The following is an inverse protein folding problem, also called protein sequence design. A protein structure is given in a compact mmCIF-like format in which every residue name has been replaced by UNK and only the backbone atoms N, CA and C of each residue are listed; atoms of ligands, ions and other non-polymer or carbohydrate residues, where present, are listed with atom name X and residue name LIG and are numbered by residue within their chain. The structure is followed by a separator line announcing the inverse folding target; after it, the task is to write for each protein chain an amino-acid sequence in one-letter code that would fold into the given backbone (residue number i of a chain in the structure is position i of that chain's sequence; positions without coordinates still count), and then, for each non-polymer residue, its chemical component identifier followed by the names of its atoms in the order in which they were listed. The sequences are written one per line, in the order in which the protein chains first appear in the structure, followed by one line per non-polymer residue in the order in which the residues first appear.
data_IF_119790234180
#
_entry.id   IF_119790234180
#
_cell.length_a   1.000
_cell.length_b   1.000
_cell.length_c   1.000
_cell.angle_alpha   90.00
_cell.angle_beta   90.00
_cell.angle_gamma   90.00
#
_symmetry.space_group_name_H-M   'P 1'
#
loop_
_entity.id
_entity.type
_entity.pdbx_description
1 polymer ?
#
# COMPACT_ATOMS: atom_id res chain seq x y z
N UNK A 1 22.87 -2.15 -18.20
CA UNK A 1 21.93 -3.16 -18.48
C UNK A 1 20.55 -2.41 -18.55
N UNK A 2 19.93 -2.65 -19.64
CA UNK A 2 18.94 -1.90 -20.20
C UNK A 2 17.32 -2.17 -18.88
N UNK A 3 17.19 -1.17 -18.18
CA UNK A 3 15.58 -1.21 -18.13
C UNK A 3 14.74 -2.02 -18.81
N UNK A 4 14.19 -3.13 -18.14
CA UNK A 4 13.02 -3.26 -19.01
C UNK A 4 11.69 -2.62 -18.23
N UNK A 5 10.98 -2.24 -19.28
CA UNK A 5 9.51 -1.13 -18.88
C UNK A 5 8.45 -2.01 -17.76
N UNK A 6 9.03 -2.16 -16.09
CA UNK A 6 7.94 -2.86 -15.62
C UNK A 6 6.56 -2.92 -16.53
N UNK A 7 5.97 -2.09 -16.97
CA UNK A 7 4.72 -1.34 -17.31
C UNK A 7 4.46 -1.59 -18.59
N UNK A 8 3.60 -2.54 -19.65
CA UNK A 8 3.07 -2.10 -20.93
C UNK A 8 1.53 -2.30 -21.32
N UNK A 9 0.90 -1.05 -21.11
CA UNK A 9 -0.68 -1.28 -21.61
C UNK A 9 -0.49 -1.09 -22.69
N UNK A 10 -0.39 -1.95 -23.76
CA UNK A 10 -0.63 -1.26 -25.17
C UNK A 10 -1.72 -1.45 -25.58
N UNK A 11 -2.27 -0.33 -26.22
CA UNK A 11 -3.63 -0.35 -26.56
C UNK A 11 -3.87 -1.94 -27.75
N UNK A 12 -4.69 -1.99 -27.35
CA UNK A 12 -5.90 -3.35 -27.87
C UNK A 12 -6.33 -2.91 -29.41
N UNK A 13 -5.05 -3.37 -30.30
CA UNK A 13 -5.63 -3.77 -31.57
C UNK A 13 -4.16 -4.83 -32.38
N UNK A 14 -4.66 -6.49 -32.49
CA UNK A 14 -4.30 -7.24 -33.39
C UNK A 14 -2.55 -7.52 -33.43
N UNK A 15 -2.50 -8.24 -32.32
CA UNK A 15 -1.17 -8.80 -31.83
C UNK A 15 -1.13 -10.66 -31.75
N UNK A 16 -1.14 -11.97 -31.98
CA UNK A 16 -1.24 -12.61 -31.16
C UNK A 16 -0.28 -12.81 -30.58
N UNK A 17 -0.36 -13.51 -28.90
CA UNK A 17 0.46 -13.76 -27.77
C UNK A 17 1.48 -14.14 -28.12
N UNK A 18 2.94 -13.60 -27.67
CA UNK A 18 4.03 -14.09 -28.36
C UNK A 18 4.14 -15.21 -26.79
N UNK A 19 4.84 -16.62 -27.27
CA UNK A 19 4.67 -17.34 -25.41
C UNK A 19 5.86 -16.96 -25.12
N UNK A 20 5.75 -16.88 -23.17
CA UNK A 20 6.69 -16.33 -22.43
C UNK A 20 6.06 -14.81 -21.90
N UNK A 21 4.98 -14.11 -22.36
CA UNK A 21 5.14 -12.77 -21.46
C UNK A 21 3.44 -12.98 -20.86
N UNK A 22 3.45 -12.61 -19.77
CA UNK A 22 2.47 -12.70 -19.18
C UNK A 22 1.76 -11.30 -19.25
N UNK A 23 0.90 -11.45 -20.04
CA UNK A 23 -0.07 -10.07 -20.45
C UNK A 23 -1.13 -10.20 -19.21
N UNK A 24 -0.82 -9.45 -18.24
CA UNK A 24 -1.03 -8.79 -17.03
C UNK A 24 -2.58 -8.05 -17.41
N UNK A 25 -3.41 -8.24 -18.20
CA UNK A 25 -4.65 -7.38 -18.26
C UNK A 25 -5.56 -7.63 -16.98
N UNK A 26 -6.04 -6.53 -16.84
CA UNK A 26 -7.22 -6.44 -15.51
C UNK A 26 -6.37 -5.75 -14.29
N UNK A 27 -7.07 -5.93 -12.68
CA UNK A 27 -7.22 -4.77 -11.95
C UNK A 27 -5.82 -5.40 -11.41
N UNK A 28 -5.35 -6.14 -11.25
CA UNK A 28 -4.30 -6.80 -10.32
C UNK A 28 -2.99 -5.80 -10.78
N UNK A 29 -2.91 -5.01 -11.94
CA UNK A 29 -1.45 -4.34 -12.38
C UNK A 29 -1.38 -2.96 -11.15
N UNK A 30 -2.64 -2.65 -10.86
CA UNK A 30 -2.10 -1.35 -10.12
C UNK A 30 -2.09 -1.54 -8.97
N UNK A 31 -2.57 -2.80 -8.50
CA UNK A 31 -2.45 -3.18 -6.81
C UNK A 31 -1.07 -4.07 -6.88
N UNK A 32 0.02 -3.75 -8.08
CA UNK A 32 1.31 -4.44 -8.09
C UNK A 32 1.94 -3.14 -7.85
N UNK A 33 1.58 -2.42 -9.09
CA UNK A 33 2.17 -1.13 -8.71
C UNK A 33 1.99 -0.28 -6.78
N UNK A 34 0.84 -0.46 -6.66
CA UNK A 34 0.54 0.02 -5.49
C UNK A 34 1.32 -0.35 -4.28
N UNK A 35 2.07 -1.99 -3.86
CA UNK A 35 2.67 -2.78 -3.33
C UNK A 35 4.12 -2.11 -3.56
N UNK A 36 4.26 -1.97 -5.11
CA UNK A 36 6.00 -1.84 -5.14
C UNK A 36 6.45 -0.45 -4.76
N UNK A 37 5.73 0.62 -4.91
CA UNK A 37 5.24 1.70 -4.29
C UNK A 37 5.57 1.99 -2.52
N UNK A 38 4.47 1.12 -1.99
CA UNK A 38 4.14 1.37 -0.71
C UNK A 38 6.03 0.23 0.02
N UNK A 39 6.29 -0.27 -0.74
CA UNK A 39 7.07 -1.20 -0.02
C UNK A 39 8.71 -0.23 -0.59
N UNK A 40 8.76 0.23 -1.95
CA UNK A 40 10.11 1.32 -2.28
C UNK A 40 10.05 2.71 -1.13
N UNK A 41 9.11 2.81 -0.97
CA UNK A 41 8.69 4.31 0.38
C UNK A 41 8.71 3.72 1.85
N UNK A 42 9.10 2.57 1.61
CA UNK A 42 9.13 1.90 3.18
C UNK A 42 7.89 1.64 4.06
N UNK A 43 6.65 2.14 3.30
CA UNK A 43 5.63 2.18 4.24
C UNK A 43 5.46 0.25 5.04
N UNK A 44 5.77 -0.72 4.10
CA UNK A 44 5.51 -1.67 4.77
C UNK A 44 6.04 -2.02 6.43
N UNK A 45 7.24 -1.10 6.52
CA UNK A 45 7.59 -0.74 8.23
C UNK A 45 7.11 0.21 9.01
N UNK A 46 7.04 -0.12 10.14
CA UNK A 46 7.08 0.90 11.53
C UNK A 46 8.38 0.45 12.35
N UNK A 47 8.76 1.67 12.00
CA UNK A 47 10.22 1.98 12.51
C UNK A 47 10.15 1.92 14.19
N UNK A 48 11.20 1.77 15.29
CA UNK A 48 10.75 2.20 16.34
C UNK A 48 10.78 4.11 17.02
N UNK A 49 9.94 3.76 17.82
CA UNK A 49 9.96 5.23 17.88
C UNK A 49 11.07 6.44 17.86
N UNK A 50 12.07 6.01 18.22
CA UNK A 50 13.16 6.79 18.65
C UNK A 50 13.38 7.53 17.30
N UNK A 51 12.98 6.35 16.12
CA UNK A 51 13.90 7.24 14.68
C UNK A 51 12.43 7.72 13.75
N UNK A 52 11.09 7.30 14.11
CA UNK A 52 9.96 7.77 13.37
C UNK A 52 9.61 9.42 14.36
N UNK A 53 8.95 9.76 13.37
CA UNK A 53 8.91 11.42 13.93
C UNK A 53 7.27 10.82 14.49
N UNK A 54 7.38 11.84 15.55
CA UNK A 54 6.12 11.77 16.61
C UNK A 54 4.70 11.51 16.01
N UNK A 55 4.50 12.63 14.55
CA UNK A 55 3.46 12.75 13.96
C UNK A 55 3.56 12.63 12.32
N UNK A 56 3.76 11.48 11.77
CA UNK A 56 3.66 11.33 10.31
C UNK A 56 3.09 12.30 9.74
N UNK A 57 3.59 13.46 9.43
CA UNK A 57 2.15 13.99 8.21
C UNK A 57 2.20 13.42 7.10
N UNK A 58 0.65 13.34 6.57
CA UNK A 58 0.24 13.25 5.50
C UNK A 58 0.69 13.75 4.06
N UNK A 59 1.48 15.07 4.61
CA UNK A 59 2.46 15.79 2.99
C UNK A 59 3.19 14.52 3.24
N UNK A 60 4.36 14.24 4.44
CA UNK A 60 5.50 14.04 4.57
C UNK A 60 5.56 12.07 3.61
N UNK A 61 4.16 11.87 4.36
CA UNK A 61 3.51 10.49 3.46
C UNK A 61 3.73 10.54 1.84
N UNK A 62 2.94 11.12 1.65
CA UNK A 62 2.56 11.35 -0.18
C UNK A 62 4.04 11.63 -0.57
N UNK A 63 4.36 12.78 -0.46
CA UNK A 63 5.62 12.96 -0.73
C UNK A 63 7.09 12.18 -0.66
N UNK A 64 7.15 10.92 0.38
CA UNK A 64 7.72 9.92 0.42
C UNK A 64 7.28 8.82 -1.08
N UNK A 65 5.73 8.20 -1.04
CA UNK A 65 5.66 7.70 -2.18
C UNK A 65 5.80 8.39 -3.62
N UNK A 66 6.07 9.81 -3.30
CA UNK A 66 6.46 10.52 -4.41
C UNK A 66 7.77 10.44 -4.97
N UNK A 67 8.50 9.97 -4.06
CA UNK A 67 9.97 9.62 -3.90
C UNK A 67 10.23 8.66 -4.85
N UNK A 68 9.58 7.87 -3.91
CA UNK A 68 9.68 5.93 -4.40
C UNK A 68 9.24 6.03 -6.23
N UNK A 69 8.42 6.57 -6.59
CA UNK A 69 8.23 6.46 -8.17
C UNK A 69 9.68 6.74 -8.78
N UNK A 70 10.60 7.33 -8.58
CA UNK A 70 11.72 7.81 -9.10
C UNK A 70 12.27 6.27 -9.56
N UNK A 71 12.38 4.80 -9.02
CA UNK A 71 12.87 3.86 -9.58
C UNK A 71 11.98 3.44 -10.15
N UNK A 72 10.69 3.64 -10.77
CA UNK A 72 10.24 3.21 -11.69
C UNK A 72 10.17 4.08 -13.02
N UNK A 73 9.65 3.18 -14.11
CA UNK A 73 9.68 3.89 -15.38
C UNK A 73 8.18 3.41 -15.86
N UNK A 74 7.40 4.52 -16.96
CA UNK A 74 6.29 3.75 -16.92
C UNK A 74 5.94 3.76 -18.64
N UNK A 75 7.57 3.94 -18.76
CA UNK A 75 7.47 3.87 -20.56
C UNK A 75 8.93 3.88 -20.77
N UNK A 76 9.63 3.11 -22.02
CA UNK A 76 10.88 3.27 -22.10
C UNK A 76 11.41 5.07 -21.77
N UNK A 77 12.16 5.13 -21.32
CA UNK A 77 13.14 6.27 -20.53
C UNK A 77 11.89 7.69 -20.18
N UNK A 78 10.78 6.96 -20.14
CA UNK A 78 10.07 8.06 -19.37
C UNK A 78 9.82 7.34 -17.92
N UNK A 79 10.31 8.27 -16.84
CA UNK A 79 10.26 8.32 -15.63
C UNK A 79 8.48 8.45 -14.98
N UNK A 80 8.69 7.18 -14.25
CA UNK A 80 6.95 7.79 -13.12
C UNK A 80 6.46 8.68 -12.61
N UNK A 81 8.03 9.61 -11.60
CA UNK A 81 7.74 10.48 -11.05
C UNK A 81 6.93 11.87 -11.91
N UNK A 82 7.50 11.47 -13.33
CA UNK A 82 6.48 12.44 -14.40
C UNK A 82 5.25 12.85 -14.67
N UNK A 83 4.93 11.46 -14.18
CA UNK A 83 3.85 11.31 -14.84
C UNK A 83 2.48 10.47 -13.71
N UNK A 84 3.46 10.97 -11.99
CA UNK A 84 2.61 10.54 -10.80
C UNK A 84 2.65 11.66 -10.05
N UNK A 85 0.98 12.04 -9.19
CA UNK A 85 0.53 13.14 -8.53
C UNK A 85 -0.22 12.30 -7.30
N UNK A 86 -0.03 13.41 -6.17
CA UNK A 86 0.00 13.38 -5.18
C UNK A 86 -1.67 13.55 -4.48
N UNK A 87 -2.12 14.66 -5.05
CA UNK A 87 -3.12 15.42 -5.00
C UNK A 87 -4.68 15.42 -5.85
N UNK A 88 -5.51 15.24 -5.78
CA UNK A 88 -6.71 15.23 -6.61
C UNK A 88 -6.71 16.97 -7.28
N UNK A 89 -6.65 17.49 -6.43
CA UNK A 89 -6.70 19.12 -7.94
C UNK A 89 -6.01 18.75 -9.02
N UNK A 90 -4.77 17.77 -9.44
CA UNK A 90 -4.22 17.72 -10.23
C UNK A 90 -5.16 16.81 -11.40
N UNK A 91 -6.04 16.45 -11.37
CA UNK A 91 -7.14 16.31 -12.34
C UNK A 91 -8.09 17.18 -12.35
N UNK A 92 -8.31 17.82 -11.60
CA UNK A 92 -9.48 19.52 -11.64
C UNK A 92 -8.66 20.37 -12.28
N UNK A 93 -7.48 20.49 -12.03
CA UNK A 93 -6.68 21.91 -12.49
C UNK A 93 -6.16 21.55 -14.15
N UNK A 94 -6.45 20.66 -14.95
CA UNK A 94 -6.04 20.26 -15.86
C UNK A 94 -4.26 19.28 -16.25
N UNK A 95 -3.42 19.80 -14.74
CA UNK A 95 -2.09 19.48 -15.09
C UNK A 95 -2.24 17.88 -15.20
N UNK A 96 -2.51 16.89 -14.77
CA UNK A 96 -3.14 15.21 -15.65
C UNK A 96 -2.95 15.43 -17.20
N UNK A 97 -4.50 16.07 -17.57
CA UNK A 97 -4.48 16.29 -19.22
C UNK A 97 -3.19 16.48 -19.94
N UNK A 98 -2.94 17.77 -19.68
CA UNK A 98 -1.76 18.72 -19.63
C UNK A 98 -0.42 17.80 -20.01
N UNK A 99 0.38 16.96 -19.23
CA UNK A 99 1.20 16.25 -18.79
C UNK A 99 0.93 14.76 -19.89
N UNK A 100 -0.25 14.21 -20.07
CA UNK A 100 -0.47 13.43 -21.05
C UNK A 100 -0.36 13.85 -22.66
N UNK A 101 -0.93 14.81 -22.52
CA UNK A 101 -0.72 15.55 -24.16
C UNK A 101 0.60 15.93 -24.02
N UNK A 102 1.56 16.37 -23.21
CA UNK A 102 3.23 16.02 -23.93
C UNK A 102 3.59 15.45 -23.90
N UNK A 103 3.41 14.24 -23.28
CA UNK A 103 3.47 12.76 -23.73
C UNK A 103 3.06 11.95 -24.67
N UNK A 104 2.15 12.66 -25.43
CA UNK A 104 1.63 11.72 -26.50
C UNK A 104 3.01 11.76 -27.37
N UNK A 105 2.94 10.49 -27.90
CA UNK A 105 4.21 10.54 -29.44
C UNK A 105 2.90 9.05 -30.14
N UNK A 106 3.02 9.96 -31.48
CA UNK A 106 2.47 8.84 -32.56
C UNK A 106 0.32 8.77 -32.09
N UNK A 107 0.21 9.66 -30.92
CA UNK A 107 -1.26 9.64 -30.83
C UNK A 107 -1.26 8.93 -29.40
N UNK A 108 -0.81 8.02 -29.12
CA UNK A 108 -0.62 7.72 -27.53
C UNK A 108 -0.13 8.10 -26.66
N UNK A 109 -0.78 8.68 -25.97
CA UNK A 109 -0.42 9.37 -24.41
C UNK A 109 0.14 8.10 -23.20
N UNK A 110 1.16 8.60 -22.78
CA UNK A 110 1.77 7.85 -21.49
C UNK A 110 1.02 7.60 -20.50
N UNK A 111 0.39 6.86 -19.60
CA UNK A 111 -0.73 6.98 -19.02
C UNK A 111 0.06 7.67 -17.83
N UNK A 112 -0.95 8.43 -16.85
CA UNK A 112 -0.86 8.84 -15.69
C UNK A 112 -1.20 8.02 -14.37
N UNK A 113 -0.98 8.54 -13.13
CA UNK A 113 -1.31 7.87 -11.87
C UNK A 113 -1.51 9.19 -10.36
N UNK A 114 -2.41 8.80 -10.15
CA UNK A 114 -2.97 9.75 -9.03
C UNK A 114 -2.38 9.06 -7.85
N UNK A 115 -2.01 9.18 -7.00
CA UNK A 115 -2.30 8.51 -5.27
C UNK A 115 -2.49 9.68 -4.29
N UNK A 116 -4.26 8.74 -3.64
CA UNK A 116 -4.87 9.99 -2.63
C UNK A 116 -4.89 8.71 -1.35
N UNK A 117 -5.38 10.00 -0.46
CA UNK A 117 -6.05 8.93 0.70
C UNK A 117 -7.59 9.27 0.27
N UNK A 118 -8.59 8.39 0.95
CA UNK A 118 -9.86 8.80 0.90
C UNK A 118 -10.33 8.24 2.67
N UNK A 119 -10.80 8.89 3.41
CA UNK A 119 -11.54 8.23 4.85
C UNK A 119 -12.80 7.15 4.37
N UNK A 120 -13.34 7.33 3.37
CA UNK A 120 -14.46 6.44 3.09
C UNK A 120 -14.50 6.31 1.55
N UNK A 121 -15.22 5.64 1.01
CA UNK A 121 -15.07 5.65 -0.23
C UNK A 121 -16.72 4.95 -0.85
N UNK A 122 -18.05 5.57 -1.32
CA UNK A 122 -19.35 5.09 -1.21
C UNK A 122 -19.45 5.27 -2.86
N UNK A 123 -19.94 4.40 -3.70
CA UNK A 123 -20.31 4.26 -4.63
C UNK A 123 -19.91 5.08 -6.10
N UNK A 124 -18.45 4.53 -5.96
CA UNK A 124 -17.31 5.34 -6.91
C UNK A 124 -17.00 6.79 -6.39
N UNK A 125 -17.35 6.92 -5.59
CA UNK A 125 -16.82 8.13 -4.81
C UNK A 125 -16.03 8.59 -3.58
N UNK A 126 -15.21 8.78 -3.93
CA UNK A 126 -13.76 8.79 -2.96
C UNK A 126 -14.41 10.12 -1.56
N UNK A 127 -14.08 10.16 -0.50
CA UNK A 127 -14.35 11.10 0.50
C UNK A 127 -12.93 11.57 1.53
N UNK A 128 -12.25 12.65 1.52
CA UNK A 128 -11.44 12.99 2.23
C UNK A 128 -11.66 13.86 2.98
N UNK A 129 -10.85 14.42 4.14
CA UNK A 129 -11.39 15.86 5.09
C UNK A 129 -10.75 16.44 4.28
N UNK A 130 -11.58 17.60 4.09
CA UNK A 130 -11.12 19.40 3.59
C UNK A 130 -10.61 19.22 2.10
N UNK A 131 -10.87 17.93 1.15
CA UNK A 131 -11.29 18.04 0.10
C UNK A 131 -12.32 17.80 -0.80
N UNK A 132 -12.39 18.06 -1.83
CA UNK A 132 -14.14 17.92 -2.83
C UNK A 132 -13.73 16.77 -2.78
N UNK A 133 -14.95 15.92 -2.76
CA UNK A 133 -15.02 14.57 -3.13
C UNK A 133 -14.72 14.17 -4.97
N UNK A 134 -14.35 12.89 -4.94
CA UNK A 134 -13.83 12.50 -6.36
C UNK A 134 -14.59 11.32 -6.66
N UNK A 135 -15.28 11.57 -8.01
CA UNK A 135 -16.19 10.24 -8.72
C UNK A 135 -15.27 9.61 -9.32
N UNK A 136 -15.11 8.75 -9.14
CA UNK A 136 -14.18 8.00 -10.34
C UNK A 136 -15.69 7.36 -10.92
N UNK A 137 -15.61 6.90 -12.60
CA UNK A 137 -16.63 6.34 -12.90
C UNK A 137 -16.54 4.94 -12.99
N UNK A 138 -15.58 4.25 -12.59
CA UNK A 138 -14.96 2.62 -12.30
C UNK A 138 -15.64 2.26 -10.75
N UNK A 139 -16.40 1.27 -10.72
CA UNK A 139 -16.22 0.48 -9.70
C UNK A 139 -14.72 -0.18 -9.10
N UNK A 140 -15.11 0.46 -7.91
CA UNK A 140 -14.10 0.49 -6.81
C UNK A 140 -14.55 -0.96 -5.76
N UNK A 141 -12.95 -2.18 -6.31
CA UNK A 141 -13.70 -3.40 -5.59
C UNK A 141 -13.09 -3.07 -4.02
N UNK A 142 -13.68 -2.95 -3.09
CA UNK A 142 -13.27 -2.86 -1.66
C UNK A 142 -13.29 -4.25 -0.82
N UNK A 143 -12.64 -4.78 -0.01
CA UNK A 143 -12.28 -5.96 0.50
C UNK A 143 -13.66 -5.66 1.48
N UNK A 144 -14.60 -6.57 1.85
CA UNK A 144 -16.09 -6.53 2.67
C UNK A 144 -15.40 -6.08 4.36
N UNK A 145 -16.22 -5.64 4.73
CA UNK A 145 -16.01 -4.93 5.98
C UNK A 145 -14.78 -4.54 7.03
N UNK A 146 -14.03 -3.75 6.19
CA UNK A 146 -12.98 -3.07 6.18
C UNK A 146 -13.21 -1.88 6.27
N UNK A 147 -12.88 -0.93 7.24
CA UNK A 147 -13.25 0.21 7.36
C UNK A 147 -11.76 0.93 6.47
N UNK A 148 -12.19 2.40 6.08
CA UNK A 148 -11.30 3.07 6.09
C UNK A 148 -10.27 3.77 7.68
N UNK A 149 -9.16 4.69 6.98
CA UNK A 149 -8.56 5.21 5.93
C UNK A 149 -8.09 4.00 4.96
N UNK A 150 -8.18 4.45 3.44
CA UNK A 150 -7.90 3.62 2.14
C UNK A 150 -6.36 4.60 1.52
N UNK A 151 -5.55 3.97 0.96
CA UNK A 151 -4.82 4.41 0.33
C UNK A 151 -5.41 4.18 -1.47
N UNK A 152 -5.68 5.14 -2.46
CA UNK A 152 -6.82 5.15 -3.50
C UNK A 152 -5.15 5.58 -4.71
N UNK A 153 -5.20 4.29 -5.54
CA UNK A 153 -4.82 4.73 -6.37
C UNK A 153 -4.90 4.73 -7.98
N UNK A 154 -5.03 6.13 -8.73
CA UNK A 154 -5.57 6.08 -9.87
C UNK A 154 -4.99 5.81 -11.26
N UNK A 155 -4.97 5.48 -12.04
CA UNK A 155 -4.42 5.41 -13.40
C UNK A 155 -5.31 6.19 -14.22
N UNK A 156 -4.89 6.79 -15.10
CA UNK A 156 -5.41 7.92 -15.85
C UNK A 156 -4.91 8.30 -17.16
N UNK A 157 -6.03 8.01 -18.02
CA UNK A 157 -5.87 8.09 -19.80
C UNK A 157 -6.30 9.54 -20.27
N UNK A 158 -5.82 10.02 -21.76
CA UNK A 158 -6.21 10.75 -22.31
C UNK A 158 -7.56 10.59 -22.92
N UNK A 159 -8.63 11.49 -22.93
CA UNK A 159 -9.80 10.91 -23.63
C UNK A 159 -9.58 11.53 -25.44
N UNK A 160 -10.07 11.07 -26.37
CA UNK A 160 -10.27 12.01 -27.67
C UNK A 160 -10.55 13.60 -27.69
N UNK A 161 -11.22 13.88 -26.70
CA UNK A 161 -11.22 15.36 -25.91
C UNK A 161 -10.26 16.26 -25.63
N UNK A 162 -9.17 15.45 -25.37
CA UNK A 162 -7.62 15.93 -24.58
C UNK A 162 -8.11 16.28 -23.17
N UNK A 163 -9.37 15.55 -22.21
CA UNK A 163 -9.16 15.62 -20.98
C UNK A 163 -8.56 14.38 -20.25
N UNK A 164 -8.47 14.55 -19.02
CA UNK A 164 -7.79 13.57 -18.41
C UNK A 164 -9.21 12.33 -17.74
N UNK A 165 -9.40 11.34 -18.01
CA UNK A 165 -10.35 10.74 -17.48
C UNK A 165 -9.41 9.18 -16.02
N UNK A 166 -10.09 8.59 -15.40
CA UNK A 166 -9.76 7.69 -14.18
C UNK A 166 -9.93 6.30 -15.39
N UNK A 167 -9.23 5.51 -15.79
CA UNK A 167 -9.12 4.61 -16.52
C UNK A 167 -9.40 3.29 -15.71
N UNK A 168 -8.61 3.12 -14.59
CA UNK A 168 -8.57 2.39 -13.11
C UNK A 168 -8.62 3.21 -12.10
N UNK A 169 -9.43 2.06 -11.44
CA UNK A 169 -9.03 2.49 -9.92
C UNK A 169 -9.08 1.48 -9.18
N UNK A 170 -7.56 1.55 -8.10
CA UNK A 170 -7.66 0.41 -7.19
C UNK A 170 -6.92 0.98 -5.69
N UNK A 171 -7.93 0.73 -4.63
CA UNK A 171 -7.97 0.99 -3.23
C UNK A 171 -7.67 -0.18 -1.90
N UNK A 172 -7.03 0.19 -1.15
CA UNK A 172 -6.39 -0.63 0.31
C UNK A 172 -6.56 0.34 1.21
N UNK A 173 -7.51 -0.47 1.98
CA UNK A 173 -7.23 -0.34 3.44
C UNK A 173 -6.21 0.31 4.21
N UNK A 174 -5.51 1.15 4.92
CA UNK A 174 -4.51 1.12 5.34
C UNK A 174 -4.23 1.33 6.76
N UNK A 175 -3.39 1.01 7.93
CA UNK A 175 -3.09 1.27 8.79
C UNK A 175 -4.16 2.57 9.83
N UNK A 176 -3.62 3.61 9.35
CA UNK A 176 -3.54 5.15 9.45
C UNK A 176 -3.25 5.61 8.52
N UNK A 177 -3.67 7.14 8.81
CA UNK A 177 -3.17 8.34 7.44
C UNK A 177 -2.22 9.19 7.89
N UNK A 178 -0.98 8.95 7.15
CA UNK A 178 0.32 9.55 7.43
C UNK A 178 1.44 8.06 7.95
N UNK A 179 0.82 6.89 7.76
CA UNK A 179 1.41 5.36 7.92
C UNK A 179 0.57 4.86 6.54
N UNK A 180 1.17 4.49 5.71
CA UNK A 180 0.55 4.25 4.17
C UNK A 180 0.47 2.74 4.65
N UNK A 181 1.12 1.79 5.47
CA UNK A 181 0.92 0.24 5.69
C UNK A 181 -0.46 -0.64 5.23
N UNK A 182 -0.48 -1.22 4.29
CA UNK A 182 -1.89 -1.98 3.87
C UNK A 182 -2.21 -2.69 5.05
N UNK A 183 -3.59 -3.20 5.29
CA UNK A 183 -4.04 -4.02 5.92
C UNK A 183 -5.46 -4.72 5.50
N UNK A 184 -5.44 -6.00 6.49
CA UNK A 184 -6.37 -6.88 5.20
C UNK A 184 -7.64 -7.47 5.90
N UNK A 185 -7.61 -6.94 7.29
CA UNK A 185 -9.03 -7.15 8.37
C UNK A 185 -8.98 -5.72 9.12
N UNK A 186 -10.24 -5.72 9.82
CA UNK A 186 -9.71 -4.91 11.35
C UNK A 186 -9.36 -5.28 12.37
N UNK A 187 -9.10 -6.71 12.43
CA UNK A 187 -7.83 -7.51 13.16
C UNK A 187 -6.38 -6.77 12.92
N UNK A 188 -6.21 -7.10 11.38
CA UNK A 188 -5.13 -6.75 10.72
C UNK A 188 -4.72 -5.51 11.58
N UNK A 189 -5.78 -4.56 11.87
CA UNK A 189 -5.73 -2.62 11.59
C UNK A 189 -5.58 -2.35 13.79
N UNK A 190 -6.06 -3.98 14.37
CA UNK A 190 -6.22 -3.84 15.70
C UNK A 190 -4.98 -4.26 16.10
N UNK A 191 -4.13 -5.36 15.58
CA UNK A 191 -3.23 -6.15 15.92
C UNK A 191 -1.88 -5.07 15.71
N UNK A 192 -1.84 -3.81 14.55
CA UNK A 192 -1.10 -2.97 14.08
C UNK A 192 -1.17 -2.15 15.22
N UNK A 193 -2.09 -1.81 15.69
CA UNK A 193 -2.67 -0.69 16.66
C UNK A 193 -1.65 -1.04 18.31
N UNK A 194 -2.03 -2.43 18.68
CA UNK A 194 -0.89 -2.88 19.93
C UNK A 194 0.14 -2.72 19.57
N UNK A 195 0.97 -3.30 18.50
CA UNK A 195 2.16 -3.70 18.14
C UNK A 195 2.90 -2.01 18.23
N UNK A 196 2.07 -1.05 17.51
CA UNK A 196 2.79 0.27 18.05
C UNK A 196 2.82 0.72 19.32
N UNK A 197 1.48 0.54 19.91
CA UNK A 197 1.57 0.83 21.31
C UNK A 197 2.81 -0.12 22.00
N UNK A 198 3.11 -1.37 21.81
CA UNK A 198 3.93 -1.79 22.59
C UNK A 198 5.56 -1.10 22.16
N UNK A 199 5.41 -0.92 20.99
CA UNK A 199 6.94 -0.16 20.27
C UNK A 199 7.20 1.03 21.50
N UNK A 200 5.82 1.93 21.74
CA UNK A 200 6.33 2.83 22.50
C UNK A 200 6.58 2.31 23.76
N UNK A 201 5.87 1.56 24.41
CA UNK A 201 6.32 0.58 26.11
C UNK A 201 7.83 0.49 25.97
N UNK A 202 8.47 -0.43 24.96
CA UNK A 202 9.71 -0.88 24.86
C UNK A 202 10.15 0.65 24.89
N UNK A 203 10.19 1.44 24.24
CA UNK A 203 11.00 2.74 24.41
C UNK A 203 11.50 2.93 26.02
N UNK A 204 9.94 3.05 26.23
CA UNK A 204 11.03 3.78 27.60
C UNK A 204 11.51 2.76 28.52
N UNK A 205 11.38 1.88 28.44
CA UNK A 205 12.31 0.44 28.50
C UNK A 205 13.77 0.59 28.06
N UNK A 206 13.72 1.13 26.92
CA UNK A 206 15.59 1.27 26.26
C UNK A 206 15.32 0.22 25.32
N UNK A 207 14.31 -0.55 24.96
CA UNK A 207 14.25 -1.41 23.81
C UNK A 207 13.44 -0.87 22.89
N UNK A 208 14.49 -0.90 21.67
CA UNK A 208 13.60 -0.40 20.05
C UNK A 208 12.95 -1.85 19.31
N UNK A 209 12.07 -1.56 19.28
CA UNK A 209 11.22 -2.34 18.16
C UNK A 209 10.80 -2.22 16.73
N UNK A 210 11.14 -2.82 15.73
CA UNK A 210 10.78 -2.39 14.59
C UNK A 210 10.06 -3.36 14.05
N UNK A 211 8.67 -3.65 13.35
CA UNK A 211 7.69 -3.62 12.90
C UNK A 211 7.58 -4.05 11.02
N UNK A 212 7.76 -5.36 10.78
CA UNK A 212 7.78 -5.14 9.27
C UNK A 212 6.70 -6.13 8.41
N UNK A 213 5.99 -5.64 7.89
CA UNK A 213 4.66 -6.39 7.04
C UNK A 213 5.87 -7.35 6.04
N UNK A 214 5.63 -8.58 5.76
CA UNK A 214 6.03 -9.40 4.73
C UNK A 214 5.31 -9.51 3.90
N UNK A 215 5.98 -9.42 2.43
CA UNK A 215 5.05 -10.00 1.37
C UNK A 215 4.88 -11.48 1.12
N UNK A 216 3.79 -11.42 0.25
CA UNK A 216 3.01 -10.39 -0.37
C UNK A 216 2.36 -9.67 0.48
N UNK A 217 1.75 -8.97 0.03
CA UNK A 217 0.55 -7.67 0.52
C UNK A 217 -0.39 -7.92 0.03
N UNK A 218 -1.11 -8.55 -0.96
CA UNK A 218 -2.59 -8.71 -1.85
C UNK A 218 -1.67 -10.48 -1.99
N UNK A 219 -3.31 -11.07 -1.76
CA UNK A 219 -3.72 -12.49 -2.52
C UNK A 219 -3.47 -13.13 -1.32
N UNK A 220 -3.19 -13.03 -0.15
CA UNK A 220 -3.05 -13.77 0.59
C UNK A 220 -4.45 -14.11 2.06
N UNK A 221 -4.69 -15.06 2.48
CA UNK A 221 -5.56 -14.83 3.96
C UNK A 221 -4.97 -14.73 4.88
N UNK A 222 -3.40 -14.61 4.96
CA UNK A 222 -3.00 -14.61 6.42
C UNK A 222 -2.27 -13.14 5.90
N UNK A 223 -1.70 -12.17 7.11
CA UNK A 223 -0.70 -11.72 7.23
C UNK A 223 0.10 -11.69 7.37
N UNK A 224 1.00 -11.56 7.41
CA UNK A 224 2.64 -11.97 8.52
C UNK A 224 3.24 -10.75 8.62
N UNK A 225 4.01 -10.48 9.98
CA UNK A 225 4.18 -9.30 10.52
C UNK A 225 6.00 -10.14 11.08
N UNK A 226 7.22 -9.37 10.67
CA UNK A 226 8.25 -9.51 11.77
C UNK A 226 8.34 -8.78 12.55
N UNK A 227 8.51 -9.09 13.61
CA UNK A 227 9.45 -8.01 14.83
C UNK A 227 10.56 -8.54 15.11
N UNK A 228 11.39 -7.23 15.22
CA UNK A 228 12.84 -7.03 15.25
C UNK A 228 12.77 -6.47 16.38
N UNK A 229 13.29 -7.06 17.99
CA UNK A 229 13.29 -6.45 19.50
C UNK A 229 14.94 -6.15 19.35
N UNK A 230 15.52 -5.12 19.74
CA UNK A 230 16.53 -4.85 19.91
C UNK A 230 16.92 -4.19 21.41
N UNK A 231 17.55 -4.92 22.61
CA UNK A 231 17.68 -3.84 23.68
C UNK A 231 19.36 -3.98 24.13
N UNK A 232 19.91 -2.77 24.93
CA UNK A 232 21.15 -2.65 25.69
C UNK A 232 21.11 -4.34 26.73
N UNK A 233 20.19 -4.74 27.27
CA UNK A 233 20.20 -5.90 28.08
C UNK A 233 20.00 -7.33 27.57
N UNK A 234 19.70 -7.22 26.57
CA UNK A 234 19.58 -8.78 26.12
C UNK A 234 19.79 -8.07 24.34
N UNK A 235 20.48 -9.97 23.64
CA UNK A 235 20.09 -10.06 22.17
C UNK A 235 19.44 -9.50 21.61
N UNK A 236 19.31 -9.15 20.28
CA UNK A 236 18.26 -9.26 19.45
C UNK A 236 17.05 -10.57 19.37
N UNK A 237 16.38 -9.74 19.61
CA UNK A 237 15.38 -11.16 19.42
C UNK A 237 13.81 -10.86 17.66
N UNK A 238 13.76 -11.89 17.03
CA UNK A 238 13.12 -12.14 16.10
C UNK A 238 12.05 -12.60 15.97
N UNK A 239 10.92 -12.03 15.70
CA UNK A 239 9.60 -13.31 15.89
C UNK A 239 8.60 -13.23 14.37
N UNK A 240 7.98 -14.03 14.51
CA UNK A 240 7.34 -13.78 13.12
C UNK A 240 5.58 -14.15 13.60
N UNK A 241 4.78 -12.91 13.13
CA UNK A 241 3.55 -13.31 13.72
C UNK A 241 2.37 -13.29 12.28
N UNK A 242 1.61 -14.29 12.61
CA UNK A 242 0.98 -14.57 11.36
C UNK A 242 -0.28 -13.91 12.15
N UNK A 243 -1.26 -13.57 11.11
CA UNK A 243 -2.83 -12.63 11.06
C UNK A 243 -3.87 -13.14 10.70
N UNK A 244 -4.88 -14.38 11.23
CA UNK A 244 -5.62 -15.17 10.45
C UNK A 244 -7.03 -15.10 10.90
N UNK A 245 -7.55 -13.69 10.24
CA UNK A 245 -8.82 -13.37 10.69
C UNK A 245 -9.75 -14.03 10.49
N UNK A 246 -9.93 -15.09 10.03
CA UNK A 246 -10.94 -15.85 9.03
C UNK A 246 -11.20 -17.58 10.02
N UNK A 247 -9.27 -17.94 10.55
CA UNK A 247 -9.42 -18.95 11.67
C UNK A 247 -9.10 -20.22 10.80
N UNK A 248 -9.19 -20.38 9.19
CA UNK A 248 -9.39 -21.42 8.73
C UNK A 248 -7.96 -21.95 8.47
N UNK A 249 -8.18 -23.36 8.84
CA UNK A 249 -6.86 -24.74 9.14
C UNK A 249 -5.90 -24.28 7.93
N UNK A 250 -6.45 -24.09 6.67
CA UNK A 250 -5.60 -23.76 5.14
C UNK A 250 -4.99 -22.74 4.79
N UNK A 251 -4.70 -21.43 5.52
CA UNK A 251 -3.88 -20.43 5.40
C UNK A 251 -2.89 -20.15 6.14
N UNK A 252 -1.93 -20.78 5.38
CA UNK A 252 -0.54 -21.05 5.88
C UNK A 252 0.22 -20.35 6.81
N UNK A 253 0.21 -20.44 8.43
CA UNK A 253 0.87 -19.83 9.15
C UNK A 253 2.02 -20.52 10.02
N UNK A 254 2.69 -21.81 8.88
CA UNK A 254 2.84 -22.53 9.45
C UNK A 254 5.14 -22.04 9.55
N UNK A 255 4.85 -20.92 8.85
CA UNK A 255 6.81 -20.09 9.74
C UNK A 255 6.42 -19.08 10.55
N UNK A 256 4.73 -18.69 11.39
CA UNK A 256 4.60 -18.13 12.30
C UNK A 256 5.06 -18.47 13.51
N UNK A 257 5.98 -18.03 14.61
CA UNK A 257 5.94 -18.11 16.14
C UNK A 257 4.61 -18.12 17.00
N UNK A 258 3.75 -17.06 16.38
CA UNK A 258 2.51 -16.97 16.77
C UNK A 258 1.40 -16.67 15.41
N UNK A 259 0.32 -17.36 15.51
CA UNK A 259 -0.92 -16.84 14.70
C UNK A 259 -1.61 -16.15 15.65
N UNK A 260 -2.58 -15.21 15.09
CA UNK A 260 -3.30 -14.19 15.80
C UNK A 260 -4.48 -14.22 15.27
N UNK A 261 -5.61 -14.61 16.18
CA UNK A 261 -7.01 -15.07 15.40
C UNK A 261 -8.12 -13.78 16.41
N UNK A 262 -9.46 -13.96 15.85
CA UNK A 262 -10.40 -13.17 16.76
C UNK A 262 -10.29 -14.09 18.06
N UNK A 263 -9.92 -15.11 18.55
CA UNK A 263 -10.12 -15.69 19.48
C UNK A 263 -9.42 -15.38 20.75
N UNK A 264 -7.73 -15.67 20.08
CA UNK A 264 -6.43 -15.52 20.79
C UNK A 264 -6.51 -14.09 21.68
N UNK A 265 -6.62 -13.01 19.71
CA UNK A 265 -7.17 -11.76 20.38
C UNK A 265 -7.98 -11.41 21.42
N UNK A 266 -8.82 -11.69 21.44
CA UNK A 266 -10.04 -11.33 22.37
C UNK A 266 -9.98 -11.73 23.72
N UNK A 267 -8.60 -13.00 24.00
CA UNK A 267 -8.83 -13.67 25.14
C UNK A 267 -7.04 -13.51 25.28
N UNK A 268 -6.78 -12.01 25.31
CA UNK A 268 -5.22 -11.61 25.83
C UNK A 268 -4.25 -12.81 25.12
N UNK A 269 -4.12 -13.79 24.25
CA UNK A 269 -3.16 -14.81 24.28
C UNK A 269 -1.72 -13.80 23.31
N UNK A 270 -2.34 -13.13 22.55
CA UNK A 270 -1.10 -12.46 22.05
C UNK A 270 -0.48 -11.82 22.88
N UNK A 271 -0.65 -10.74 23.70
CA UNK A 271 0.12 -10.10 24.97
C UNK A 271 0.88 -11.53 25.81
N UNK A 272 0.27 -12.71 26.11
CA UNK A 272 1.09 -13.16 27.05
C UNK A 272 1.72 -14.38 26.14
N UNK A 273 1.61 -14.11 24.65
CA UNK A 273 3.20 -14.39 24.46
C UNK A 273 4.55 -13.62 23.91
N UNK A 274 3.52 -12.31 23.65
CA UNK A 274 4.61 -11.57 23.39
C UNK A 274 6.14 -11.09 25.20
N UNK A 275 5.11 -11.04 26.37
CA UNK A 275 5.98 -11.25 27.50
C UNK A 275 6.67 -12.27 27.66
N UNK A 276 6.25 -14.03 26.78
CA UNK A 276 7.21 -14.43 27.11
C UNK A 276 8.61 -14.30 25.84
N UNK A 277 8.26 -14.20 24.78
CA UNK A 277 8.93 -13.62 23.83
C UNK A 277 9.99 -12.45 24.19
N UNK A 278 9.38 -11.79 25.04
CA UNK A 278 10.13 -10.81 25.33
C UNK A 278 10.86 -10.65 26.21
N UNK A 279 10.83 -11.49 27.39
CA UNK A 279 11.25 -11.77 28.63
C UNK A 279 12.12 -13.33 28.88
N UNK A 280 11.61 -14.16 27.83
CA UNK A 280 12.66 -15.64 28.31
C UNK A 280 13.85 -15.51 27.08
#
# INVERSE_FOLDING_TARGET
MRSVPLFKVLPVENLPPIDGEATLTGDGQLRFLMEELVEAASFNILPPPGVAPDSPSVADAFAALRNATSAYHVAADVPLSHHFWTFGSALRNGDVARRLLESARKGCAVQGFVALHADEIRSGVLYSPRTMPIRVGQEISLPANIGGPYLVLLACELTPDGRAEVAAVDAVPIYKVGRLLPVRSELDRDVLKALEHLQCALDVHGAECTITRIRPFAHTDVTHLSLTIRSRAFRRRDAVLAINPYGTANASSEDADFCVTHRNWTSGGLIAWLERTILD
#
